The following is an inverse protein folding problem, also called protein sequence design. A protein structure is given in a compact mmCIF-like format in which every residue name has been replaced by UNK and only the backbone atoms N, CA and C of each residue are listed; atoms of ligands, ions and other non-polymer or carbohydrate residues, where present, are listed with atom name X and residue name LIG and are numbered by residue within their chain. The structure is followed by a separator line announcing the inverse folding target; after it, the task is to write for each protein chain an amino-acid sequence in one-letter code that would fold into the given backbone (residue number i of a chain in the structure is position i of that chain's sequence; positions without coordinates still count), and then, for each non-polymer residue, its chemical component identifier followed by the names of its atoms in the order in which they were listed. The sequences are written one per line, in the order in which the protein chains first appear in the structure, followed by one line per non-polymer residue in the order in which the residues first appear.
data_IF_648355670054
#
_entry.id   IF_648355670054
#
_cell.length_a   1.000
_cell.length_b   1.000
_cell.length_c   1.000
_cell.angle_alpha   90.00
_cell.angle_beta   90.00
_cell.angle_gamma   90.00
#
_symmetry.space_group_name_H-M   'P 1'
#
loop_
_entity.id
_entity.type
_entity.pdbx_description
1 polymer ?
#
# COMPACT_ATOMS: atom_id res chain seq x y z
N UNK A 1 4.26 29.55 2.87
CA UNK A 1 4.20 29.35 3.93
C UNK A 1 4.11 27.40 3.94
N UNK A 2 5.72 27.06 4.06
CA UNK A 2 5.24 25.31 4.10
C UNK A 2 5.35 24.78 5.34
N UNK A 3 3.85 24.59 5.59
CA UNK A 3 3.38 23.79 6.69
C UNK A 3 4.37 22.58 6.94
N UNK A 4 5.27 21.92 7.37
CA UNK A 4 6.14 21.29 7.51
C UNK A 4 5.81 20.91 9.50
N UNK A 5 4.57 19.73 9.33
CA UNK A 5 4.01 19.31 10.57
C UNK A 5 4.94 17.88 10.46
N UNK A 6 5.45 17.39 11.72
CA UNK A 6 6.31 16.63 11.78
C UNK A 6 5.44 15.31 11.78
N UNK A 7 5.77 14.84 10.29
CA UNK A 7 4.81 13.14 10.23
C UNK A 7 6.00 12.32 10.46
N UNK A 8 5.25 10.90 10.43
CA UNK A 8 6.38 9.80 10.57
C UNK A 8 6.63 9.50 9.27
N UNK A 9 7.92 10.36 9.31
CA UNK A 9 8.77 10.37 8.04
C UNK A 9 8.73 9.75 7.46
N UNK A 10 8.95 10.30 5.75
CA UNK A 10 9.43 8.94 4.88
C UNK A 10 10.13 7.80 4.68
N UNK A 11 11.52 8.30 5.35
CA UNK A 11 11.95 7.16 5.68
C UNK A 11 12.69 6.71 6.62
N UNK A 12 11.13 6.28 7.77
CA UNK A 12 10.67 5.60 8.76
C UNK A 12 9.78 4.52 8.05
N UNK A 13 8.66 4.94 7.03
CA UNK A 13 7.96 4.43 6.32
C UNK A 13 8.73 3.15 5.22
N UNK A 14 9.44 3.71 4.51
CA UNK A 14 10.48 2.95 3.56
C UNK A 14 11.31 2.16 4.42
N UNK A 15 11.90 2.00 5.66
CA UNK A 15 12.13 1.02 6.22
C UNK A 15 11.48 -0.03 6.39
N UNK A 16 10.26 0.65 6.89
CA UNK A 16 9.40 -0.86 7.27
C UNK A 16 8.78 -1.47 6.51
N UNK A 17 8.55 -0.79 4.90
CA UNK A 17 8.31 -1.42 3.83
C UNK A 17 10.06 -2.49 3.26
N UNK A 18 10.94 -1.66 3.28
CA UNK A 18 11.85 -2.90 2.98
C UNK A 18 11.51 -3.95 3.94
N UNK A 19 12.03 -3.97 5.90
CA UNK A 19 11.67 -4.82 6.11
C UNK A 19 10.15 -5.76 5.87
N UNK A 20 9.26 -5.23 5.76
CA UNK A 20 8.21 -6.02 5.04
C UNK A 20 8.68 -7.19 3.69
N UNK A 21 9.54 -6.52 3.01
CA UNK A 21 9.39 -6.62 2.14
C UNK A 21 10.64 -7.87 1.98
N UNK A 22 12.07 -7.61 2.96
CA UNK A 22 12.63 -8.69 3.08
C UNK A 22 11.79 -10.29 3.87
N UNK A 23 11.33 -9.66 5.00
CA UNK A 23 10.56 -10.74 5.47
C UNK A 23 9.43 -11.71 4.53
N UNK A 24 9.00 -10.88 3.74
CA UNK A 24 7.86 -11.31 2.94
C UNK A 24 8.40 -11.66 1.46
N UNK A 25 9.49 -11.41 1.28
CA UNK A 25 10.29 -11.32 -0.51
C UNK A 25 9.91 -11.24 -1.13
N UNK A 26 8.77 -9.89 -1.09
CA UNK A 26 8.17 -8.84 -2.04
C UNK A 26 8.66 -7.87 -3.12
N UNK A 27 8.81 -8.42 -4.37
CA UNK A 27 9.56 -7.49 -5.02
C UNK A 27 9.44 -5.92 -4.99
N UNK A 28 7.97 -5.30 -4.41
CA UNK A 28 8.10 -4.24 -4.32
C UNK A 28 6.90 -4.12 -3.56
N UNK A 29 6.89 -2.64 -2.60
CA UNK A 29 5.89 -2.46 -1.86
C UNK A 29 5.92 -0.91 -2.03
N UNK A 30 4.44 -0.16 -1.56
CA UNK A 30 4.08 1.10 -1.87
C UNK A 30 3.16 1.81 -0.80
N UNK A 31 3.20 2.80 0.06
CA UNK A 31 2.51 3.45 0.56
C UNK A 31 1.88 4.58 -0.18
N UNK A 32 1.08 4.76 -0.12
CA UNK A 32 0.60 6.16 -1.34
C UNK A 32 -0.82 6.39 -0.15
N UNK A 33 -0.96 7.63 -0.51
CA UNK A 33 -2.57 8.36 -0.13
C UNK A 33 -3.84 7.71 -1.05
N UNK A 34 -4.89 8.52 -0.52
CA UNK A 34 -6.03 8.02 -1.21
C UNK A 34 -6.71 8.44 -2.94
N UNK A 35 -5.05 9.44 -3.11
CA UNK A 35 -4.89 9.93 -4.74
C UNK A 35 -3.90 9.34 -5.19
N UNK A 36 -2.87 7.90 -5.02
CA UNK A 36 -2.02 7.16 -4.80
C UNK A 36 -0.84 7.77 -5.18
N UNK A 37 -0.80 9.00 -4.58
CA UNK A 37 0.67 9.69 -4.75
C UNK A 37 1.38 8.75 -3.39
N UNK A 38 2.66 8.98 -3.81
CA UNK A 38 3.65 7.99 -2.70
C UNK A 38 4.18 8.48 -1.58
N UNK A 39 3.88 7.96 -0.53
CA UNK A 39 4.37 8.60 0.64
C UNK A 39 5.74 7.91 0.78
N UNK A 40 5.92 6.94 0.41
CA UNK A 40 7.31 5.45 0.73
C UNK A 40 7.08 4.36 0.03
N UNK A 41 7.87 3.66 -0.26
CA UNK A 41 8.29 2.71 -1.65
C UNK A 41 9.56 2.04 -1.01
N UNK A 42 9.40 0.56 -1.38
CA UNK A 42 10.99 -0.16 -1.41
C UNK A 42 10.63 -1.28 -2.22
N UNK A 43 11.65 -1.34 -3.03
CA UNK A 43 11.85 -2.03 -4.26
C UNK A 43 13.13 -2.59 -4.63
N UNK A 44 12.98 -4.09 -5.04
CA UNK A 44 14.02 -4.56 -5.56
C UNK A 44 14.68 -3.86 -6.95
N UNK A 45 16.26 -3.47 -7.54
CA UNK A 45 16.45 -2.88 -7.97
C UNK A 45 15.62 -2.76 -9.65
N UNK A 46 15.19 -3.74 -10.12
CA UNK A 46 14.15 -4.18 -11.17
C UNK A 46 13.06 -3.67 -11.26
N UNK A 47 12.45 -2.90 -9.92
CA UNK A 47 11.13 -2.90 -9.96
C UNK A 47 10.71 -0.82 -9.99
N UNK A 48 10.07 0.06 -11.02
CA UNK A 48 9.30 1.29 -10.45
C UNK A 48 8.44 1.46 -9.75
N UNK A 49 8.45 2.01 -8.85
CA UNK A 49 7.32 2.54 -7.68
C UNK A 49 6.83 3.20 -8.08
N UNK A 50 7.00 4.29 -9.15
CA UNK A 50 6.38 5.58 -9.43
C UNK A 50 5.07 4.76 -10.16
N UNK A 51 5.26 4.34 -11.12
CA UNK A 51 4.49 3.16 -12.24
C UNK A 51 3.31 2.40 -11.30
N UNK A 52 4.19 1.48 -9.76
CA UNK A 52 2.65 0.83 -8.97
C UNK A 52 2.28 1.81 -8.68
N UNK A 53 2.39 3.17 -7.95
CA UNK A 53 1.52 3.73 -7.72
C UNK A 53 0.20 4.59 -8.31
N UNK A 54 0.80 4.79 -9.36
CA UNK A 54 -0.25 5.42 -10.62
C UNK A 54 -1.03 4.06 -10.74
N UNK A 55 -0.64 2.96 -10.74
CA UNK A 55 -1.55 2.08 -11.06
C UNK A 55 -2.77 1.61 -9.90
N UNK A 56 -2.15 1.91 -8.48
CA UNK A 56 -2.77 2.14 -7.33
C UNK A 56 -4.09 3.00 -7.16
N UNK A 57 -3.50 4.11 -7.67
CA UNK A 57 -4.72 5.28 -7.52
C UNK A 57 -5.63 4.79 -8.61
N UNK A 58 -5.18 4.46 -9.44
CA UNK A 58 -6.90 4.23 -10.57
C UNK A 58 -7.48 2.80 -10.02
N UNK A 59 -6.70 1.54 -9.87
CA UNK A 59 -7.49 0.68 -9.34
C UNK A 59 -8.51 0.80 -7.74
N UNK A 60 -7.87 1.83 -6.85
CA UNK A 60 -8.85 2.64 -5.98
C UNK A 60 -9.46 2.87 -6.42
N UNK A 61 -9.45 4.46 -7.19
CA UNK A 61 -10.68 4.80 -8.13
C UNK A 61 -11.89 3.68 -8.21
N UNK A 62 -11.45 2.72 -8.82
CA UNK A 62 -12.50 1.88 -9.87
C UNK A 62 -13.12 1.41 -8.70
N UNK A 63 -12.55 0.92 -7.53
CA UNK A 63 -13.45 -0.15 -6.13
C UNK A 63 -13.81 0.60 -5.88
N UNK A 64 -13.54 2.48 -5.60
CA UNK A 64 -14.63 3.36 -4.78
C UNK A 64 -15.78 3.03 -5.84
N UNK A 65 -15.57 3.58 -7.31
CA UNK A 65 -17.14 3.56 -8.11
C UNK A 65 -17.56 2.09 -8.10
N UNK A 66 -17.54 1.18 -7.74
CA UNK A 66 -17.56 -0.25 -7.68
C UNK A 66 -18.63 -0.63 -6.38
N UNK A 67 -17.82 0.17 -5.55
CA UNK A 67 -18.49 0.10 -4.22
C UNK A 67 -19.69 1.17 -3.83
N UNK A 68 -19.84 1.75 -4.70
CA UNK A 68 -20.79 3.01 -4.35
C UNK A 68 -22.10 2.78 -5.68
N UNK A 69 -21.72 1.56 -6.16
CA UNK A 69 -22.62 0.93 -7.69
C UNK A 69 -23.27 -0.47 -7.19
N UNK A 70 -22.41 -1.71 -6.21
CA UNK A 70 -22.78 -2.59 -5.75
C UNK A 70 -23.60 -2.49 -4.48
N UNK A 71 -23.35 -1.08 -3.80
CA UNK A 71 -23.95 -1.04 -2.13
C UNK A 71 -23.05 -1.79 -1.31
N UNK A 72 -21.79 -1.64 -1.52
CA UNK A 72 -20.89 -2.39 -0.68
C UNK A 72 -20.78 -1.91 0.84
N UNK A 73 -20.13 -2.59 1.25
CA UNK A 73 -19.05 -1.62 2.89
C UNK A 73 -18.05 -1.31 2.29
N UNK A 74 -17.03 -0.03 2.45
CA UNK A 74 -15.79 0.06 2.41
C UNK A 74 -15.02 -1.06 2.10
N UNK A 75 -14.15 -0.82 1.29
CA UNK A 75 -13.34 -1.80 0.35
C UNK A 75 -12.22 -2.11 1.86
N UNK A 76 -11.77 -3.38 2.21
CA UNK A 76 -10.85 -3.85 3.12
C UNK A 76 -9.78 -4.40 2.07
N UNK A 77 -9.85 -4.83 1.08
CA UNK A 77 -8.56 -5.21 0.32
C UNK A 77 -9.23 -5.33 -1.25
N UNK A 78 -7.89 -4.94 -2.21
CA UNK A 78 -8.16 -5.07 -3.91
C UNK A 78 -6.98 -6.31 -4.06
N UNK A 79 -7.21 -7.28 -4.81
CA UNK A 79 -6.24 -8.60 -5.49
C UNK A 79 -6.57 -8.36 -7.38
N UNK A 80 -5.55 -8.07 -7.59
CA UNK A 80 -5.81 -8.43 -9.19
C UNK A 80 -4.32 -9.39 -9.10
N UNK A 81 -4.97 -10.86 -10.32
CA UNK A 81 -3.65 -11.63 -10.64
C UNK A 81 -3.43 -11.13 -11.87
N UNK A 82 -2.09 -11.40 -12.60
CA UNK A 82 -1.45 -11.46 -13.81
C UNK A 82 -1.57 -13.32 -13.96
N UNK A 83 -1.96 -13.22 -15.52
CA UNK A 83 -1.51 -14.49 -15.99
C UNK A 83 -0.27 -15.62 -15.07
N UNK A 84 0.63 -14.99 -14.59
CA UNK A 84 1.91 -16.03 -13.77
C UNK A 84 2.17 -15.96 -12.92
N UNK A 85 0.77 -15.71 -12.31
CA UNK A 85 -0.28 -16.13 -10.70
C UNK A 85 0.70 -14.98 -9.68
N UNK A 86 1.18 -14.04 -9.99
CA UNK A 86 1.27 -12.50 -9.13
C UNK A 86 0.39 -11.80 -8.73
N UNK A 87 0.33 -11.28 -7.60
CA UNK A 87 -0.40 -10.46 -7.19
C UNK A 87 -0.42 -9.28 -6.99
N UNK A 88 -1.14 -8.32 -7.09
CA UNK A 88 -1.32 -6.78 -6.58
C UNK A 88 -2.42 -6.81 -5.45
N UNK A 89 -1.37 -6.37 -4.50
CA UNK A 89 -2.76 -6.73 -3.04
C UNK A 89 -2.39 -5.11 -2.79
N UNK A 90 -3.87 -4.43 -2.95
CA UNK A 90 -4.24 -3.06 -2.48
C UNK A 90 -4.82 -2.84 -1.44
N UNK A 91 -4.84 -2.71 -0.10
CA UNK A 91 -4.88 -2.36 1.22
C UNK A 91 -5.14 -0.68 1.58
N UNK A 92 -6.22 -0.13 1.15
CA UNK A 92 -6.91 1.13 2.30
C UNK A 92 -6.91 0.49 3.54
N UNK A 93 -6.55 1.78 4.45
CA UNK A 93 -6.33 2.01 5.77
C UNK A 93 -6.36 3.34 6.12
N UNK A 94 -7.16 3.93 7.32
CA UNK A 94 -7.29 4.87 7.97
C UNK A 94 -6.15 5.11 9.31
N UNK A 95 -5.70 6.14 9.02
CA UNK A 95 -4.82 6.74 10.21
C UNK A 95 -5.05 8.13 10.18
N UNK A 96 -5.92 8.35 11.49
CA UNK A 96 -6.21 9.31 12.10
C UNK A 96 -7.52 9.67 10.95
N UNK A 97 -7.45 11.39 10.10
CA UNK A 97 -8.01 11.56 9.33
C UNK A 97 -7.42 11.65 7.73
N UNK A 98 -6.64 10.19 7.54
CA UNK A 98 -5.89 10.35 6.16
C UNK A 98 -6.35 8.54 6.13
N UNK A 99 -6.85 8.79 4.94
CA UNK A 99 -6.86 7.18 4.25
C UNK A 99 -5.32 6.97 3.03
N UNK A 100 -5.08 5.86 3.92
CA UNK A 100 -3.33 5.48 2.83
C UNK A 100 -3.64 4.24 2.59
N UNK A 101 -2.88 4.05 1.22
CA UNK A 101 -3.14 2.40 0.89
C UNK A 101 -1.89 1.66 0.75
N UNK A 102 -1.79 0.73 1.19
CA UNK A 102 -0.50 0.04 1.38
C UNK A 102 -0.97 -0.94 0.03
N UNK A 103 0.16 -1.01 -0.95
CA UNK A 103 0.38 -1.86 -1.85
C UNK A 103 1.29 -2.68 -1.95
N UNK A 104 1.62 -4.00 -2.41
CA UNK A 104 2.37 -4.78 -2.65
C UNK A 104 2.53 -6.04 -3.65
N UNK A 105 3.33 -6.21 -4.22
CA UNK A 105 3.46 -7.44 -5.52
C UNK A 105 3.80 -8.47 -4.67
N UNK A 106 2.83 -9.46 -4.54
CA UNK A 106 2.85 -11.10 -3.98
C UNK A 106 3.40 -11.75 -5.17
N UNK A 107 4.78 -12.36 -5.31
CA UNK A 107 5.24 -12.90 -6.25
C UNK A 107 4.38 -14.24 -6.81
N UNK A 108 4.02 -15.34 -6.20
CA UNK A 108 3.44 -16.23 -5.60
C UNK A 108 2.20 -15.97 -5.49
N UNK A 109 0.87 -17.26 -5.67
CA UNK A 109 -0.23 -17.55 -5.44
C UNK A 109 -0.66 -17.54 -4.08
N UNK A 110 0.05 -18.74 -3.85
CA UNK A 110 0.00 -19.49 -2.27
C UNK A 110 0.99 -18.73 -1.73
N UNK A 111 1.60 -17.33 -1.65
CA UNK A 111 2.50 -16.60 -0.47
C UNK A 111 1.83 -15.89 0.02
N UNK A 112 1.89 -16.50 1.71
CA UNK A 112 0.67 -15.61 2.38
C UNK A 112 1.60 -14.29 2.67
N UNK A 113 0.81 -12.91 2.66
CA UNK A 113 1.30 -11.95 2.72
C UNK A 113 0.48 -10.83 3.65
N UNK A 114 -0.88 -11.44 4.20
CA UNK A 114 -2.17 -10.98 4.91
C UNK A 114 -1.53 -10.96 6.33
N UNK A 115 -0.57 -11.35 7.27
CA UNK A 115 0.00 -11.28 8.42
C UNK A 115 1.27 -10.17 8.26
N UNK A 116 2.14 -9.89 7.28
CA UNK A 116 3.16 -9.08 7.04
C UNK A 116 2.34 -7.52 6.83
N UNK A 117 1.54 -7.65 6.25
CA UNK A 117 0.60 -6.39 5.57
C UNK A 117 0.06 -5.84 6.84
N UNK A 118 -0.72 -6.50 7.58
CA UNK A 118 -1.57 -6.33 9.07
C UNK A 118 -0.28 -5.60 9.89
N UNK A 119 0.80 -6.45 10.13
CA UNK A 119 1.53 -6.07 11.14
C UNK A 119 2.48 -4.38 10.68
N UNK A 120 2.38 -3.88 9.36
CA UNK A 120 2.88 -2.88 8.66
C UNK A 120 1.56 -1.69 9.03
N UNK A 121 0.42 -2.04 8.88
CA UNK A 121 -0.46 -1.12 8.56
C UNK A 121 -0.48 -0.76 10.40
N UNK A 122 -0.32 -1.88 11.57
CA UNK A 122 -0.71 -1.70 12.78
C UNK A 122 0.83 -0.45 13.10
N UNK A 123 1.41 -0.88 12.58
CA UNK A 123 2.83 -0.06 12.72
C UNK A 123 2.62 1.00 13.01
N UNK A 124 2.35 1.60 11.51
CA UNK A 124 2.05 2.79 10.47
C UNK A 124 0.87 3.38 11.64
N UNK A 125 -0.40 2.84 12.02
CA UNK A 125 -1.04 3.51 12.77
C UNK A 125 -0.43 4.19 13.98
N UNK A 126 0.21 3.65 14.63
CA UNK A 126 0.70 3.41 16.21
C UNK A 126 2.03 4.57 15.99
N UNK A 127 2.39 4.78 15.19
CA UNK A 127 3.42 5.88 15.01
C UNK A 127 3.44 6.77 13.75
N UNK A 128 2.68 7.27 13.48
CA UNK A 128 1.53 8.40 12.84
C UNK A 128 1.04 9.63 14.05
N UNK A 129 2.25 10.43 14.44
CA UNK A 129 2.16 11.32 14.65
C UNK A 129 1.32 12.82 13.82
N UNK A 130 0.67 13.32 14.50
CA UNK A 130 -0.11 14.52 13.83
C UNK A 130 0.75 15.53 13.90
#
# INVERSE_FOLDING_TARGET
MTNQSTKFGSNALTHLLARMNEEGNFPIAVITDRHGFPLASAANAEEDPDIQSAVVALIQKTAIQAQSQLGMAPTDEISIYDAEGRRLVCRPFDVNRHTLILAVLVPDKRQSYRRLTNRVIRNVRRQWRL
#
